data_IF_160153349759
#
_entry.id   IF_160153349759
#
_cell.length_a   1.000
_cell.length_b   1.000
_cell.length_c   1.000
_cell.angle_alpha   90.00
_cell.angle_beta   90.00
_cell.angle_gamma   90.00
#
_symmetry.space_group_name_H-M   'P 1'
#
loop_
_entity.id
_entity.type
_entity.pdbx_description
1 polymer ?
#
# COMPACT_ATOMS: atom_id res chain seq x y z
N UNK A 1 -0.11 -25.33 -49.30
CA UNK A 1 1.01 -23.31 -48.89
C UNK A 1 -0.27 -22.62 -48.22
N UNK A 2 0.12 -22.68 -46.96
CA UNK A 2 0.40 -21.82 -46.03
C UNK A 2 -0.31 -20.16 -45.53
N UNK A 3 -1.09 -20.77 -44.89
CA UNK A 3 -1.65 -19.63 -44.26
C UNK A 3 -1.04 -19.87 -42.98
N UNK A 4 -0.54 -18.56 -42.79
CA UNK A 4 0.17 -17.76 -41.49
C UNK A 4 -0.55 -17.46 -40.49
N UNK A 5 -0.85 -18.26 -39.48
CA UNK A 5 -1.86 -17.75 -38.39
C UNK A 5 -1.43 -16.58 -37.60
N UNK A 6 -2.58 -14.97 -37.95
CA UNK A 6 -1.91 -14.25 -36.98
C UNK A 6 -1.73 -14.38 -35.30
N UNK A 7 0.16 -14.38 -34.81
CA UNK A 7 -0.11 -14.45 -33.14
C UNK A 7 -0.69 -13.17 -33.00
N UNK A 8 -1.26 -13.39 -32.16
CA UNK A 8 -2.49 -12.44 -30.70
C UNK A 8 -1.18 -12.10 -30.08
N UNK A 9 -1.10 -10.60 -30.36
CA UNK A 9 -0.11 -9.74 -29.90
C UNK A 9 -0.67 -9.71 -28.65
N UNK A 10 -0.07 -9.96 -27.30
CA UNK A 10 -0.45 -10.53 -26.06
C UNK A 10 0.40 -8.79 -26.15
N UNK A 11 -0.94 -7.65 -25.48
CA UNK A 11 -0.62 -6.56 -24.76
C UNK A 11 0.38 -6.66 -23.69
N UNK A 12 1.76 -6.76 -23.53
CA UNK A 12 2.20 -6.69 -21.94
C UNK A 12 1.49 -5.63 -21.44
N UNK A 13 0.81 -6.36 -20.24
CA UNK A 13 0.42 -5.16 -19.08
C UNK A 13 1.49 -4.18 -18.90
N UNK A 14 1.51 -2.83 -18.64
CA UNK A 14 2.31 -1.89 -18.15
C UNK A 14 2.93 -2.60 -16.89
N UNK A 15 4.06 -2.30 -16.52
CA UNK A 15 4.69 -2.48 -15.09
C UNK A 15 4.00 -1.55 -14.29
N UNK A 16 2.73 -1.69 -13.44
CA UNK A 16 2.61 -0.60 -12.86
C UNK A 16 3.40 -0.85 -11.44
N UNK A 17 4.08 -0.23 -10.83
CA UNK A 17 4.21 -0.73 -9.30
C UNK A 17 2.95 -1.00 -8.17
N UNK A 18 3.42 -2.02 -8.10
CA UNK A 18 2.64 -3.06 -7.31
C UNK A 18 1.70 -2.31 -6.04
N UNK A 19 0.71 -1.73 -6.42
CA UNK A 19 -0.58 -1.46 -5.40
C UNK A 19 -0.29 -2.45 -4.27
N UNK A 20 0.18 -3.17 -3.92
CA UNK A 20 -0.29 -4.55 -2.91
C UNK A 20 0.91 -4.44 -1.97
N UNK A 21 0.69 -4.16 -0.74
CA UNK A 21 1.81 -3.80 -0.10
C UNK A 21 1.19 -5.15 1.36
N UNK A 22 2.33 -5.79 1.56
CA UNK A 22 2.03 -6.44 2.49
C UNK A 22 2.16 -6.31 4.30
N UNK A 23 0.93 -6.47 5.18
CA UNK A 23 0.96 -6.04 6.63
C UNK A 23 2.16 -6.92 7.31
N UNK A 24 2.59 -6.42 8.23
CA UNK A 24 3.67 -7.34 9.28
C UNK A 24 2.79 -7.77 9.97
N UNK A 25 1.65 -7.04 10.53
CA UNK A 25 0.55 -7.73 11.41
C UNK A 25 -0.05 -9.18 11.14
N UNK A 26 -0.30 -9.13 10.16
CA UNK A 26 -1.68 -10.40 9.66
C UNK A 26 -1.02 -10.97 8.24
N UNK A 27 0.17 -10.84 8.15
CA UNK A 27 1.02 -11.39 6.70
C UNK A 27 -0.16 -11.14 5.62
N UNK A 28 -1.19 -10.68 5.08
CA UNK A 28 -1.97 -10.28 4.33
C UNK A 28 -1.65 -9.50 3.43
N UNK A 29 -1.51 -9.37 1.84
CA UNK A 29 -1.03 -8.73 0.68
C UNK A 29 -2.75 -7.28 0.46
N UNK A 30 -2.79 -6.56 2.16
CA UNK A 30 -3.74 -5.43 1.54
C UNK A 30 -3.80 -4.17 2.18
N UNK A 31 -2.56 -3.79 2.05
CA UNK A 31 -2.07 -2.69 2.83
C UNK A 31 -2.19 -1.36 1.70
N UNK A 32 -3.53 -0.40 2.02
CA UNK A 32 -3.49 0.79 0.87
C UNK A 32 -3.03 2.00 1.52
N UNK A 33 -2.30 2.93 0.71
CA UNK A 33 -2.08 4.23 1.30
C UNK A 33 -2.10 4.65 0.77
N UNK A 34 -3.11 5.95 1.28
CA UNK A 34 -3.54 7.08 0.90
C UNK A 34 -2.89 8.53 1.06
N UNK A 35 -2.20 9.48 -0.06
CA UNK A 35 -1.67 10.06 0.15
C UNK A 35 -2.22 11.79 -0.05
N UNK A 36 -2.67 12.16 1.40
CA UNK A 36 -2.60 13.66 1.38
C UNK A 36 -1.95 14.62 1.30
N UNK A 37 -1.88 14.96 -0.29
CA UNK A 37 -0.47 16.01 -0.66
C UNK A 37 -0.86 17.28 0.03
N UNK A 38 -1.88 17.53 0.52
CA UNK A 38 -2.59 19.07 1.14
C UNK A 38 -2.15 19.39 2.55
N UNK A 39 -2.01 17.92 2.88
CA UNK A 39 -1.56 18.18 4.31
C UNK A 39 -0.49 17.08 5.15
N UNK A 40 0.37 17.01 3.99
CA UNK A 40 1.75 16.17 4.28
C UNK A 40 1.49 14.72 5.01
N UNK A 41 0.15 14.33 4.72
CA UNK A 41 0.25 12.69 5.65
C UNK A 41 -0.02 11.81 4.69
N UNK A 42 0.37 10.54 5.04
CA UNK A 42 0.01 9.22 4.60
C UNK A 42 -0.57 8.39 5.71
N UNK A 43 -1.80 8.07 5.08
CA UNK A 43 -2.77 7.05 5.67
C UNK A 43 -2.36 5.88 5.36
N UNK A 44 -2.17 4.94 5.74
CA UNK A 44 -1.81 3.73 5.35
C UNK A 44 -3.11 2.92 5.94
N UNK A 45 -3.74 1.71 5.70
CA UNK A 45 -4.48 1.34 5.94
C UNK A 45 -5.03 -0.13 5.79
N UNK A 46 -4.69 -1.32 6.07
CA UNK A 46 -4.58 -2.53 6.38
C UNK A 46 -6.50 -3.05 6.05
N UNK A 47 -6.47 -3.37 5.34
CA UNK A 47 -7.98 -4.35 4.71
C UNK A 47 -8.51 -5.68 5.62
N UNK A 48 -7.41 -6.18 6.15
CA UNK A 48 -7.15 -7.54 6.82
C UNK A 48 -7.05 -7.48 8.47
N UNK A 49 -6.28 -6.25 8.96
CA UNK A 49 -6.15 -6.13 10.29
C UNK A 49 -6.81 -5.31 10.73
N UNK A 50 -7.26 -4.29 9.78
CA UNK A 50 -8.25 -2.44 10.04
C UNK A 50 -7.34 -1.86 10.78
N UNK A 51 -6.14 -2.22 10.63
CA UNK A 51 -4.92 -1.22 11.06
C UNK A 51 -4.96 -0.05 10.44
N UNK A 52 -5.00 1.17 11.02
CA UNK A 52 -5.17 2.79 10.52
C UNK A 52 -3.74 3.00 11.27
N UNK A 53 -2.60 3.57 10.12
CA UNK A 53 -1.72 4.46 10.63
C UNK A 53 -1.21 6.06 9.75
N UNK A 54 -1.18 6.75 10.41
CA UNK A 54 -1.41 8.37 10.14
C UNK A 54 0.60 8.37 10.41
N UNK A 55 0.84 8.77 8.92
CA UNK A 55 2.22 8.76 8.44
C UNK A 55 2.32 10.26 8.32
N UNK A 56 3.26 11.34 8.96
CA UNK A 56 3.65 12.60 8.26
C UNK A 56 4.58 12.44 7.13
N UNK A 57 4.64 12.57 5.91
CA UNK A 57 5.04 12.40 4.71
C UNK A 57 5.34 13.52 3.86
N UNK A 58 6.79 13.68 2.86
CA UNK A 58 6.65 14.93 2.46
C UNK A 58 5.75 14.82 0.81
N UNK A 59 5.21 15.78 0.00
CA UNK A 59 4.45 15.38 -1.24
C UNK A 59 5.29 14.84 -2.19
N UNK A 60 6.22 14.71 -1.82
CA UNK A 60 7.17 14.16 -3.04
C UNK A 60 7.71 12.66 -2.96
N UNK A 61 7.35 11.70 -1.87
CA UNK A 61 7.21 10.57 -1.61
C UNK A 61 6.09 9.84 -1.54
N UNK A 62 6.71 8.73 -2.28
CA UNK A 62 5.56 7.49 -3.02
C UNK A 62 5.27 6.76 -2.10
N UNK A 63 4.08 6.21 -2.73
CA UNK A 63 3.23 5.26 -1.16
C UNK A 63 4.50 3.93 -0.73
N UNK A 64 5.53 3.70 -1.67
CA UNK A 64 6.15 3.08 -0.85
C UNK A 64 7.22 3.21 0.11
N UNK A 65 7.42 4.72 -0.05
CA UNK A 65 8.42 5.39 0.74
C UNK A 65 7.50 5.30 2.65
N UNK A 66 6.02 5.88 2.24
CA UNK A 66 5.39 5.49 3.61
C UNK A 66 5.21 4.41 4.25
N UNK A 67 5.64 3.19 3.18
CA UNK A 67 5.55 2.08 3.67
C UNK A 67 6.67 1.20 4.00
N UNK A 68 7.72 1.55 3.54
CA UNK A 68 9.02 1.49 4.15
C UNK A 68 9.34 1.91 5.38
N UNK A 69 9.13 3.29 5.98
CA UNK A 69 9.12 4.27 7.40
C UNK A 69 7.79 3.42 8.28
N UNK A 70 6.75 2.81 7.90
CA UNK A 70 5.98 1.97 8.39
C UNK A 70 6.58 1.12 9.22
N UNK A 71 7.16 0.29 8.20
CA UNK A 71 7.62 -0.77 8.54
C UNK A 71 9.16 -0.35 9.52
N UNK A 72 9.48 0.22 9.09
CA UNK A 72 10.77 0.49 10.37
C UNK A 72 10.19 1.13 11.44
N UNK A 73 9.44 1.68 11.66
CA UNK A 73 8.84 2.10 12.58
C UNK A 73 8.04 0.50 13.68
N UNK A 74 7.13 0.34 12.98
CA UNK A 74 6.46 -0.49 13.12
C UNK A 74 7.74 -2.05 14.22
N UNK A 75 8.88 -2.34 13.49
CA UNK A 75 9.70 -3.10 14.23
C UNK A 75 10.57 -2.40 14.83
N UNK A 76 11.00 -1.00 14.84
CA UNK A 76 11.87 -0.12 15.59
C UNK A 76 11.67 0.38 16.70
N UNK A 77 9.64 0.42 16.90
CA UNK A 77 9.75 1.16 18.34
C UNK A 77 9.08 2.31 17.99
N UNK A 78 9.09 2.92 16.34
CA UNK A 78 8.67 4.13 16.23
C UNK A 78 7.31 4.58 17.05
N UNK A 79 7.25 5.76 17.17
CA UNK A 79 5.57 6.81 17.89
C UNK A 79 4.96 7.10 16.79
N UNK A 80 3.87 6.14 16.37
CA UNK A 80 2.87 6.23 15.26
C UNK A 80 1.39 6.28 16.59
N UNK A 81 0.58 7.32 15.52
CA UNK A 81 -0.92 7.13 16.17
C UNK A 81 -1.45 5.87 15.53
N UNK A 82 -1.44 4.89 16.07
CA UNK A 82 -2.05 3.65 15.37
C UNK A 82 -3.57 3.87 15.99
N UNK A 83 -4.34 4.12 14.72
CA UNK A 83 -5.44 4.26 15.40
C UNK A 83 -5.95 2.80 15.35
N UNK A 84 -6.00 1.95 16.49
CA UNK A 84 -6.80 0.65 16.21
C UNK A 84 -8.55 1.21 16.61
N UNK A 85 -8.59 1.39 15.28
CA UNK A 85 -10.52 1.48 15.51
C UNK A 85 -11.05 -0.15 15.81
N UNK A 86 -11.78 0.08 16.84
CA UNK A 86 -12.27 -0.83 17.38
C UNK A 86 -14.00 -1.21 16.50
N UNK A 87 -13.90 -2.01 16.41
CA UNK A 87 -14.93 -2.74 15.19
C UNK A 87 -16.64 -1.73 15.46
N UNK A 88 -16.91 -1.42 14.32
CA UNK A 88 -18.25 -1.39 14.42
C UNK A 88 -18.89 -2.19 14.47
N UNK A 89 -19.48 -3.10 14.89
CA UNK A 89 -20.58 -4.34 14.73
C UNK A 89 -21.93 -3.67 13.82
N UNK A 90 -22.50 -4.13 13.07
CA UNK A 90 -23.93 -4.63 12.73
C UNK A 90 -23.83 -6.03 11.63
#
# INVERSE_FOLDING_TARGET
MGGRKRKKVVKRVPKRLPTVFSCPECGGKAVRIDIDREAGTARVKCGRCKLEALIPISSIESAVDAYGKFIDDYYGGGKFIVQRKAAQTS
#
